data_IF_837262056615
#
_entry.id   IF_837262056615
#
_cell.length_a   1.000
_cell.length_b   1.000
_cell.length_c   1.000
_cell.angle_alpha   90.00
_cell.angle_beta   90.00
_cell.angle_gamma   90.00
#
_symmetry.space_group_name_H-M   'P 1'
#
loop_
_entity.id
_entity.type
_entity.pdbx_description
1 polymer ?
#
# COMPACT_ATOMS: atom_id res chain seq x y z
N UNK A 1 17.96 32.26 11.43
CA UNK A 1 18.17 30.70 10.73
C UNK A 1 16.82 30.08 11.23
N UNK A 2 16.23 29.76 9.78
CA UNK A 2 14.81 29.19 9.54
C UNK A 2 14.92 27.74 9.18
N UNK A 3 14.68 26.79 10.14
CA UNK A 3 14.84 25.45 10.60
C UNK A 3 14.04 25.09 9.40
N UNK A 4 14.15 25.04 7.87
CA UNK A 4 13.63 23.98 6.87
C UNK A 4 12.93 23.00 7.51
N UNK A 5 11.87 22.34 7.76
CA UNK A 5 11.60 21.57 8.28
C UNK A 5 12.39 19.92 7.45
N UNK A 6 13.14 19.22 7.76
CA UNK A 6 13.26 18.00 7.36
C UNK A 6 12.50 17.18 7.38
N UNK A 7 11.80 17.03 6.41
CA UNK A 7 10.76 15.97 6.34
C UNK A 7 11.72 14.51 5.95
N UNK A 8 11.55 14.05 6.20
CA UNK A 8 12.56 12.30 5.93
C UNK A 8 11.31 12.30 4.59
N UNK A 9 11.85 12.69 3.81
CA UNK A 9 10.76 12.15 2.33
C UNK A 9 11.63 10.12 2.26
N UNK A 10 11.37 9.67 3.25
CA UNK A 10 11.81 8.16 3.29
C UNK A 10 10.13 7.73 2.60
N UNK A 11 10.18 7.73 1.30
CA UNK A 11 9.16 7.27 0.75
C UNK A 11 9.25 5.83 1.10
N UNK A 12 8.31 4.77 1.28
CA UNK A 12 8.51 3.28 1.40
C UNK A 12 8.53 2.94 -0.26
N UNK A 13 9.91 2.33 -0.08
CA UNK A 13 10.39 2.08 -1.69
C UNK A 13 9.04 0.74 -1.77
N UNK A 14 7.68 0.98 -2.10
CA UNK A 14 7.41 -0.15 -2.40
C UNK A 14 7.21 -0.69 -3.25
N UNK A 15 7.64 -1.81 -4.11
CA UNK A 15 8.55 -2.44 -4.93
C UNK A 15 7.26 -3.50 -5.35
N UNK A 16 7.07 -4.42 -6.55
CA UNK A 16 6.56 -5.71 -6.57
C UNK A 16 7.35 -6.67 -6.10
N UNK A 17 5.91 -7.08 -5.25
CA UNK A 17 6.33 -8.09 -3.92
C UNK A 17 5.98 -7.84 -2.62
N UNK A 18 6.50 -6.44 -2.35
CA UNK A 18 5.59 -5.60 -1.30
C UNK A 18 4.38 -6.00 -0.92
N UNK A 19 4.32 -6.43 0.71
CA UNK A 19 2.49 -6.41 1.18
C UNK A 19 2.19 -5.54 1.66
N UNK A 20 1.39 -4.87 1.64
CA UNK A 20 0.50 -3.77 2.25
C UNK A 20 -1.25 -3.97 2.70
N UNK A 21 -0.98 -3.79 3.49
CA UNK A 21 -2.05 -3.96 4.94
C UNK A 21 -2.44 -2.53 5.06
N UNK A 22 -4.11 -2.32 4.51
CA UNK A 22 -4.72 -1.07 4.08
C UNK A 22 -5.64 -1.12 4.76
N UNK A 23 -5.91 -0.31 6.04
CA UNK A 23 -7.10 0.21 6.84
C UNK A 23 -8.50 0.91 5.44
N UNK A 24 -9.91 0.32 6.08
CA UNK A 24 -10.99 1.30 5.00
C UNK A 24 -10.64 2.44 4.55
N UNK A 25 -10.25 3.25 5.59
CA UNK A 25 -10.06 5.19 4.97
C UNK A 25 -8.75 5.04 4.03
N UNK A 26 -7.73 4.21 4.55
CA UNK A 26 -6.37 4.38 3.56
C UNK A 26 -6.41 3.78 1.76
N UNK A 27 -8.07 3.28 1.86
CA UNK A 27 -7.94 2.46 0.11
C UNK A 27 -9.04 3.04 -0.56
N UNK A 28 -9.27 3.04 -1.49
CA UNK A 28 -10.77 3.48 -2.60
C UNK A 28 -10.93 1.85 -2.70
N UNK A 29 -11.75 1.21 -2.12
CA UNK A 29 -12.10 -0.22 -2.17
C UNK A 29 -13.28 -0.78 -1.66
N UNK A 30 -13.85 -1.86 -1.53
CA UNK A 30 -15.18 -2.76 -1.06
C UNK A 30 -14.44 -2.38 0.77
N UNK A 31 -15.69 -1.60 1.52
CA UNK A 31 -14.98 -0.95 2.98
C UNK A 31 -14.64 -1.99 3.74
N UNK A 32 -13.66 -2.70 3.44
CA UNK A 32 -13.07 -3.46 4.64
C UNK A 32 -11.51 -3.27 4.86
N UNK A 33 -10.95 -4.15 5.61
CA UNK A 33 -9.62 -3.97 5.41
C UNK A 33 -9.24 -4.53 4.25
N UNK A 34 -7.91 -4.04 3.46
CA UNK A 34 -7.27 -4.47 2.52
C UNK A 34 -5.79 -5.30 2.69
N UNK A 35 -5.63 -6.24 2.50
CA UNK A 35 -4.36 -6.82 2.17
C UNK A 35 -4.00 -7.44 0.92
N UNK A 36 -2.63 -6.62 0.61
CA UNK A 36 -2.51 -6.59 -1.40
C UNK A 36 -1.26 -6.76 -1.30
N UNK A 37 -0.55 -7.89 -1.59
CA UNK A 37 0.84 -8.11 -2.45
C UNK A 37 0.89 -7.41 -4.16
N UNK A 38 1.86 -6.64 -3.72
CA UNK A 38 1.88 -5.71 -5.15
C UNK A 38 2.15 -6.46 -6.18
N UNK A 39 1.57 -6.34 -7.22
CA UNK A 39 2.58 -6.67 -8.73
C UNK A 39 3.13 -5.87 -9.65
N UNK A 40 2.50 -4.45 -9.62
CA UNK A 40 2.42 -3.36 -10.12
C UNK A 40 2.20 -2.12 -9.42
N UNK A 41 3.14 -1.36 -9.65
CA UNK A 41 2.80 0.14 -9.27
C UNK A 41 2.64 1.29 -10.54
N UNK A 42 1.32 1.81 -10.72
CA UNK A 42 1.40 2.69 -11.47
C UNK A 42 2.43 3.50 -11.80
N UNK A 43 2.81 4.24 -12.82
CA UNK A 43 3.76 5.13 -13.14
C UNK A 43 3.86 6.48 -13.10
N UNK A 44 2.40 6.81 -12.08
CA UNK A 44 1.81 8.16 -11.79
C UNK A 44 3.19 8.47 -10.20
N UNK A 45 3.02 6.81 -9.47
CA UNK A 45 3.95 7.05 -8.57
C UNK A 45 5.42 7.59 -8.91
N UNK A 46 6.12 7.22 -9.89
CA UNK A 46 7.61 7.92 -10.33
C UNK A 46 7.57 9.35 -11.24
N UNK A 47 6.22 9.67 -11.74
CA UNK A 47 5.93 11.05 -12.13
C UNK A 47 5.08 12.10 -11.51
N UNK A 48 4.67 11.54 -10.11
CA UNK A 48 4.32 12.97 -9.57
C UNK A 48 4.06 12.47 -7.75
N UNK A 49 5.24 12.54 -7.82
CA UNK A 49 5.74 12.00 -5.99
C UNK A 49 4.84 12.94 -4.92
N UNK A 50 4.12 13.85 -5.64
CA UNK A 50 3.11 14.51 -4.41
C UNK A 50 1.71 14.07 -4.38
N UNK A 51 0.97 12.98 -5.61
CA UNK A 51 0.03 12.71 -5.81
C UNK A 51 -0.42 12.16 -3.69
N UNK A 52 -1.80 12.65 -3.57
CA UNK A 52 -2.61 12.04 -2.15
C UNK A 52 -2.65 10.30 -2.17
N UNK A 53 -2.84 9.90 -3.96
CA UNK A 53 -3.52 8.95 -3.89
C UNK A 53 -2.52 8.20 -4.55
N UNK A 54 -2.18 6.72 -4.96
CA UNK A 54 -1.22 5.84 -5.56
C UNK A 54 -2.37 4.20 -5.94
N UNK A 55 -2.36 4.56 -7.30
CA UNK A 55 -2.73 3.27 -7.90
C UNK A 55 -1.50 2.16 -7.72
N UNK A 56 -1.96 1.12 -7.07
CA UNK A 56 -1.50 -0.11 -7.34
C UNK A 56 -2.28 -1.49 -7.90
N UNK A 57 -1.69 -2.51 -8.74
CA UNK A 57 -2.17 -3.80 -8.80
C UNK A 57 -1.64 -4.35 -8.03
N UNK A 58 -2.08 -5.78 -7.30
CA UNK A 58 -1.63 -6.65 -6.91
C UNK A 58 -2.69 -7.68 -6.98
N UNK A 59 -2.14 -8.90 -5.99
CA UNK A 59 -3.34 -10.51 -5.50
C UNK A 59 -3.44 -10.14 -4.01
N UNK A 60 -5.01 -10.54 -3.75
CA UNK A 60 -5.46 -9.91 -2.24
C UNK A 60 -4.40 -10.91 -1.57
N UNK A 61 -4.28 -10.85 -0.27
CA UNK A 61 -3.85 -11.42 0.50
C UNK A 61 -4.81 -11.74 1.62
N UNK A 62 -5.17 -13.10 1.36
CA UNK A 62 -6.10 -14.02 2.40
C UNK A 62 -5.52 -14.38 3.28
N UNK A 63 -6.20 -14.11 4.89
CA UNK A 63 -5.73 -14.58 6.23
C UNK A 63 -5.62 -16.31 6.57
N UNK A 64 -5.61 -16.99 5.72
CA UNK A 64 -5.49 -18.67 5.01
C UNK A 64 -4.61 -18.59 4.65
N UNK A 65 -3.22 -17.69 3.97
CA UNK A 65 -2.58 -17.57 3.15
C UNK A 65 -2.54 -17.69 2.17
N UNK A 66 -3.83 -18.29 1.47
CA UNK A 66 -4.29 -18.31 -0.16
C UNK A 66 -4.16 -17.00 -0.49
N UNK A 67 -3.30 -17.09 -1.74
CA UNK A 67 -4.27 -15.83 -2.97
C UNK A 67 -4.87 -15.73 -3.34
N UNK A 68 -6.00 -14.78 -3.11
CA UNK A 68 -6.68 -14.34 -3.72
C UNK A 68 -6.68 -13.43 -4.73
N UNK A 69 -8.30 -13.04 -5.54
CA UNK A 69 -8.13 -12.41 -7.03
C UNK A 69 -7.08 -10.87 -7.00
N UNK A 70 -6.69 -11.00 -8.04
CA UNK A 70 -6.16 -9.85 -8.62
C UNK A 70 -6.82 -8.59 -9.12
N UNK A 71 -6.62 -8.15 -7.91
CA UNK A 71 -7.26 -6.15 -7.77
C UNK A 71 -6.29 -4.77 -8.36
N UNK A 72 -7.21 -3.69 -8.71
CA UNK A 72 -6.46 -2.10 -8.48
C UNK A 72 -7.11 -1.77 -7.25
N UNK A 73 -6.06 -0.91 -6.41
CA UNK A 73 -6.75 -0.32 -5.82
C UNK A 73 -5.87 1.13 -5.58
N UNK A 74 -6.43 2.22 -5.27
CA UNK A 74 -6.17 3.34 -4.95
C UNK A 74 -5.67 3.47 -3.26
N UNK A 75 -4.73 4.03 -3.36
CA UNK A 75 -3.71 4.11 -1.79
C UNK A 75 -3.26 5.49 -1.25
N UNK A 76 -4.07 6.04 0.20
CA UNK A 76 -3.48 7.52 0.31
C UNK A 76 -2.07 6.98 0.76
N UNK A 77 -0.98 7.79 0.16
CA UNK A 77 0.27 8.00 -0.24
C UNK A 77 0.88 8.47 1.44
N UNK A 78 0.12 8.89 2.31
CA UNK A 78 0.37 8.78 3.47
C UNK A 78 0.50 7.61 4.58
N UNK A 79 -0.42 6.56 4.16
CA UNK A 79 -0.39 5.66 5.03
C UNK A 79 1.00 4.61 4.74
N UNK A 80 1.23 4.56 3.57
CA UNK A 80 2.23 3.88 2.62
C UNK A 80 3.27 3.29 3.99
N UNK A 81 3.96 4.34 4.78
CA UNK A 81 4.51 3.80 5.22
C UNK A 81 4.36 2.95 6.69
N UNK A 82 3.24 3.16 6.96
CA UNK A 82 2.34 2.46 8.12
C UNK A 82 2.06 0.98 7.82
N UNK A 83 1.54 0.86 6.44
CA UNK A 83 0.99 0.28 5.33
C UNK A 83 1.78 -1.32 5.27
N UNK A 84 2.67 -0.74 4.73
CA UNK A 84 4.05 -1.49 4.57
C UNK A 84 4.20 -2.75 5.23
N UNK A 85 4.02 -4.13 4.90
CA UNK A 85 4.21 -5.44 5.66
C UNK A 85 5.64 -6.19 5.44
N UNK A 86 6.36 -6.90 6.04
CA UNK A 86 7.35 -7.75 5.37
C UNK A 86 6.67 -8.96 4.82
N UNK A 87 7.36 -9.38 3.70
CA UNK A 87 7.17 -10.02 3.08
C UNK A 87 6.56 -11.90 3.31
N UNK A 88 6.00 -12.30 3.11
CA UNK A 88 5.32 -13.27 3.76
C UNK A 88 4.35 -13.36 5.02
N UNK A 89 3.92 -11.85 5.44
CA UNK A 89 3.12 -11.50 6.37
C UNK A 89 1.45 -11.73 6.17
N UNK A 90 1.03 -12.45 6.87
CA UNK A 90 -0.30 -13.04 6.83
C UNK A 90 -1.45 -11.95 7.71
N UNK A 91 -2.27 -11.57 6.77
CA UNK A 91 -2.99 -11.15 7.66
C UNK A 91 -4.08 -11.61 9.09
N UNK A 92 -4.29 -10.72 9.99
CA UNK A 92 -5.32 -11.78 10.92
C UNK A 92 -6.69 -12.29 10.41
N UNK A 93 -6.79 -13.24 10.97
CA UNK A 93 -8.34 -13.83 10.94
C UNK A 93 -9.30 -13.33 11.08
N UNK A 94 -9.16 -12.38 11.96
CA UNK A 94 -10.65 -11.33 11.85
C UNK A 94 -11.07 -10.04 11.20
N UNK A 95 -10.21 -10.28 9.62
CA UNK A 95 -10.57 -9.36 8.97
C UNK A 95 -11.67 -9.54 7.85
#
# INVERSE_FOLDING_TARGET
MNAEPTAPRCRPDIVPGTVLDLAPMDHRGDGGRLTIRVTEIGEEYQLLPTLEWLRVKGVVVRPDGVPGDETSAWIRTAALADAVRPTGWLPPPDQ
#
